data_IF_778655510830
#
_entry.id   IF_778655510830
#
_cell.length_a   1.000
_cell.length_b   1.000
_cell.length_c   1.000
_cell.angle_alpha   90.00
_cell.angle_beta   90.00
_cell.angle_gamma   90.00
#
_symmetry.space_group_name_H-M   'P 1'
#
loop_
_entity.id
_entity.type
_entity.pdbx_description
1 polymer ?
#
# COMPACT_ATOMS: atom_id res chain seq x y z
N UNK A 1 1.89 -1.35 -17.08
CA UNK A 1 1.61 0.33 -17.55
C UNK A 1 2.68 1.04 -16.37
N UNK A 2 2.95 2.05 -16.43
CA UNK A 2 3.70 3.37 -15.96
C UNK A 2 2.48 3.63 -14.57
N UNK A 3 2.73 3.45 -13.47
CA UNK A 3 2.24 4.03 -12.47
C UNK A 3 1.68 5.35 -11.71
N UNK A 4 0.73 6.00 -12.17
CA UNK A 4 0.83 7.35 -11.67
C UNK A 4 -0.50 7.57 -10.62
N UNK A 5 -0.50 8.48 -9.74
CA UNK A 5 -1.60 9.32 -8.93
C UNK A 5 -2.50 9.69 -10.04
N UNK A 6 -4.14 9.66 -9.41
CA UNK A 6 -5.50 10.04 -10.11
C UNK A 6 -5.45 9.38 -11.42
N UNK A 7 -4.75 8.01 -11.76
CA UNK A 7 -5.19 7.47 -12.61
C UNK A 7 -5.03 5.40 -12.51
N UNK A 8 -5.92 4.84 -12.90
CA UNK A 8 -5.85 3.73 -12.22
C UNK A 8 -4.85 2.87 -11.89
N UNK A 9 -4.80 2.22 -10.84
CA UNK A 9 -3.58 1.47 -10.38
C UNK A 9 -3.12 -0.02 -11.16
N UNK A 10 -1.82 0.04 -11.68
CA UNK A 10 -1.77 -1.62 -12.64
C UNK A 10 -2.51 -2.45 -12.50
N UNK A 11 -3.33 -3.13 -12.93
CA UNK A 11 -3.62 -4.67 -13.01
C UNK A 11 -2.96 -5.75 -12.70
N UNK A 12 -3.29 -6.46 -11.87
CA UNK A 12 -1.99 -7.71 -11.21
C UNK A 12 -3.35 -9.03 -11.16
N UNK A 13 -2.41 -10.10 -10.72
CA UNK A 13 -3.44 -11.45 -10.56
C UNK A 13 -1.88 -12.43 -10.07
N UNK A 14 -2.28 -12.61 -9.13
CA UNK A 14 -1.01 -13.53 -8.26
C UNK A 14 -1.75 -14.79 -7.45
N UNK A 15 -1.01 -15.52 -7.02
CA UNK A 15 -1.02 -16.47 -5.78
C UNK A 15 -0.80 -15.93 -4.86
N UNK A 16 -1.53 -15.69 -3.56
CA UNK A 16 -0.92 -15.09 -2.28
C UNK A 16 -1.63 -15.97 -1.57
N UNK A 17 -0.96 -16.19 -0.41
CA UNK A 17 -1.00 -16.88 0.87
C UNK A 17 -2.12 -16.20 1.93
N UNK A 18 -3.38 -16.63 1.81
CA UNK A 18 -4.12 -16.51 3.39
C UNK A 18 -4.10 -17.29 4.03
N UNK A 19 -3.99 -16.91 5.72
CA UNK A 19 -3.86 -17.95 6.54
C UNK A 19 -3.69 -19.31 6.58
N UNK A 20 -2.42 -19.75 5.53
CA UNK A 20 -1.93 -21.21 4.83
C UNK A 20 -2.84 -21.44 3.69
N UNK A 21 -3.54 -20.93 3.08
CA UNK A 21 -4.48 -21.20 1.81
C UNK A 21 -3.82 -20.52 0.25
N UNK A 22 -3.40 -20.97 0.29
CA UNK A 22 -2.63 -20.77 -1.31
C UNK A 22 -4.19 -19.98 -2.22
N UNK A 23 -4.14 -18.56 -2.59
CA UNK A 23 -5.61 -18.12 -3.33
C UNK A 23 -5.08 -17.79 -4.76
N UNK A 24 -5.90 -17.62 -5.50
CA UNK A 24 -5.47 -16.56 -6.91
C UNK A 24 -6.36 -15.47 -6.10
N UNK A 25 -5.45 -14.00 -6.36
CA UNK A 25 -6.31 -12.57 -6.08
C UNK A 25 -5.93 -11.85 -7.15
N UNK A 26 -6.94 -11.13 -7.60
CA UNK A 26 -6.87 -10.26 -8.93
C UNK A 26 -7.74 -8.81 -8.16
N UNK A 27 -6.74 -7.58 -8.87
CA UNK A 27 -7.24 -6.43 -8.35
C UNK A 27 -8.42 -5.91 -8.40
N UNK A 28 -9.28 -6.87 -9.35
CA UNK A 28 -10.72 -6.70 -9.21
C UNK A 28 -11.12 -7.06 -8.10
N UNK A 29 -10.82 -8.05 -7.65
CA UNK A 29 -11.71 -8.79 -6.20
C UNK A 29 -11.85 -7.61 -5.43
N UNK A 30 -11.41 -6.62 -5.24
CA UNK A 30 -11.09 -4.98 -4.12
C UNK A 30 -12.24 -4.42 -5.07
N UNK A 31 -12.87 -4.50 -6.19
CA UNK A 31 -13.82 -3.31 -6.29
C UNK A 31 -15.04 -3.08 -5.49
N UNK A 32 -15.41 -2.07 -5.60
CA UNK A 32 -16.21 -1.26 -4.48
C UNK A 32 -15.44 -0.93 -2.68
N UNK A 33 -13.98 -1.83 -3.04
CA UNK A 33 -13.61 -1.66 -1.36
C UNK A 33 -12.47 -0.32 -1.65
N UNK A 34 -11.95 -0.09 -0.37
CA UNK A 34 -10.73 0.93 -0.71
C UNK A 34 -9.47 -0.17 -0.37
N UNK A 35 -8.14 -0.20 -1.14
CA UNK A 35 -6.94 -1.09 -0.85
C UNK A 35 -6.11 -0.53 -0.54
N UNK A 36 -4.97 -1.30 0.49
CA UNK A 36 -3.93 -0.56 0.75
C UNK A 36 -3.04 -1.88 0.32
N UNK A 37 -2.15 -1.46 -0.77
CA UNK A 37 -0.92 -2.36 -1.01
C UNK A 37 0.64 -1.95 -0.42
N UNK A 38 0.86 -3.11 0.15
CA UNK A 38 2.40 -2.81 0.77
C UNK A 38 3.37 -3.64 0.35
N UNK A 39 4.41 -2.95 -0.56
CA UNK A 39 5.42 -3.83 -1.08
C UNK A 39 6.50 -3.69 0.55
N UNK A 40 7.22 -4.72 0.15
CA UNK A 40 8.70 -5.09 1.21
C UNK A 40 9.98 -5.90 0.73
N UNK A 41 10.75 -6.04 1.02
CA UNK A 41 11.52 -6.69 0.84
C UNK A 41 11.55 -7.72 1.35
N UNK A 42 12.68 -9.10 1.13
CA UNK A 42 12.20 -10.46 1.62
C UNK A 42 12.66 -10.46 2.91
N UNK A 43 13.94 -9.49 3.60
CA UNK A 43 14.93 -9.87 4.50
C UNK A 43 13.78 -9.96 5.74
N UNK A 44 12.57 -9.08 5.92
CA UNK A 44 11.72 -9.06 6.99
C UNK A 44 10.94 -10.53 7.48
N UNK A 45 11.30 -11.28 6.16
CA UNK A 45 10.57 -12.75 6.41
C UNK A 45 11.53 -13.89 7.28
N UNK A 46 12.83 -13.24 7.10
CA UNK A 46 13.53 -14.26 7.60
C UNK A 46 14.56 -14.13 8.64
N UNK A 47 13.93 -12.94 8.99
CA UNK A 47 14.76 -12.46 10.82
C UNK A 47 14.50 -13.36 11.55
N UNK A 48 15.44 -14.14 11.90
CA UNK A 48 15.02 -15.13 12.81
C UNK A 48 14.70 -15.04 14.08
N UNK A 49 13.84 -14.03 14.73
CA UNK A 49 12.57 -13.48 15.94
C UNK A 49 11.62 -14.95 15.93
N UNK A 50 11.72 -16.09 16.37
CA UNK A 50 11.23 -17.13 16.64
C UNK A 50 10.98 -16.50 18.29
N UNK A 51 9.77 -15.56 18.66
CA UNK A 51 9.06 -15.66 19.04
C UNK A 51 7.86 -14.88 19.17
N UNK A 52 8.38 -13.52 18.54
CA UNK A 52 7.05 -12.65 18.12
C UNK A 52 6.95 -12.52 16.46
N UNK A 53 6.80 -14.09 15.82
CA UNK A 53 6.19 -13.77 14.61
C UNK A 53 5.32 -12.60 14.41
N UNK A 54 5.03 -11.87 13.24
CA UNK A 54 3.21 -11.51 12.87
C UNK A 54 2.42 -11.69 13.72
N UNK A 55 2.31 -12.94 13.90
CA UNK A 55 0.97 -13.12 14.69
C UNK A 55 0.01 -14.10 13.48
N UNK A 56 -1.46 -13.92 13.92
CA UNK A 56 -2.47 -14.21 12.94
C UNK A 56 -2.23 -13.04 11.59
N UNK A 57 -1.81 -13.19 10.93
CA UNK A 57 -1.40 -12.48 9.85
C UNK A 57 -2.76 -12.09 8.84
N UNK A 58 -3.76 -11.78 9.11
CA UNK A 58 -5.45 -11.75 8.50
C UNK A 58 -5.17 -10.79 7.55
N UNK A 59 -4.01 -10.92 6.67
CA UNK A 59 -3.70 -9.87 5.07
C UNK A 59 -3.32 -11.23 4.76
N UNK A 60 -3.60 -11.16 3.40
CA UNK A 60 -3.38 -11.43 1.89
C UNK A 60 -1.69 -11.33 1.64
N UNK A 61 -1.00 -12.14 1.99
CA UNK A 61 0.48 -12.46 1.00
C UNK A 61 0.86 -12.49 0.12
N UNK A 62 0.78 -11.44 -1.00
CA UNK A 62 0.95 -11.87 -2.50
C UNK A 62 2.21 -12.12 -3.02
N UNK A 63 2.52 -13.02 -3.82
CA UNK A 63 3.88 -14.06 -4.30
C UNK A 63 4.18 -13.35 -5.89
N UNK A 64 5.18 -11.78 -5.59
CA UNK A 64 5.96 -11.42 -7.12
C UNK A 64 6.98 -12.01 -7.21
N UNK A 65 7.39 -13.56 -7.39
CA UNK A 65 8.15 -14.35 -7.99
C UNK A 65 9.40 -14.07 -9.26
N UNK A 66 8.38 -12.86 -10.16
CA UNK A 66 8.60 -12.43 -11.58
C UNK A 66 8.86 -10.97 -11.36
N UNK A 67 8.61 -10.89 -10.18
CA UNK A 67 9.18 -8.76 -9.74
C UNK A 67 8.08 -8.09 -11.02
N UNK A 68 7.24 -8.55 -11.27
CA UNK A 68 6.47 -7.89 -12.45
C UNK A 68 5.40 -6.93 -12.44
N UNK A 69 4.69 -7.13 -10.93
CA UNK A 69 4.35 -6.20 -9.72
C UNK A 69 5.04 -5.06 -9.83
N UNK A 70 5.96 -5.71 -9.08
CA UNK A 70 6.96 -4.80 -8.34
C UNK A 70 7.83 -3.49 -9.46
N UNK A 71 7.57 -3.87 -10.83
CA UNK A 71 8.17 -2.97 -11.85
C UNK A 71 7.25 -2.17 -12.49
N UNK A 72 5.50 -2.68 -12.16
CA UNK A 72 4.81 -2.09 -12.57
C UNK A 72 4.64 -0.88 -11.80
N UNK A 73 4.46 -1.28 -10.58
CA UNK A 73 4.25 -0.02 -9.81
C UNK A 73 5.55 0.80 -9.12
N UNK A 74 6.82 0.26 -10.12
CA UNK A 74 7.70 1.18 -9.81
C UNK A 74 8.55 0.98 -9.04
N UNK A 75 8.65 -0.48 -7.86
CA UNK A 75 8.96 -0.03 -6.73
C UNK A 75 10.13 -1.14 -6.66
N UNK A 76 10.46 -1.67 -7.99
CA UNK A 76 11.54 -2.63 -8.09
C UNK A 76 12.91 -1.81 -8.08
N UNK A 77 13.75 -2.22 -7.46
CA UNK A 77 15.65 -1.94 -7.59
C UNK A 77 16.17 -3.30 -8.74
N UNK A 78 16.03 -2.65 -10.00
CA UNK A 78 16.59 -3.81 -11.22
C UNK A 78 18.59 -3.76 -10.52
N UNK A 79 19.10 -3.13 -10.06
CA UNK A 79 20.63 -3.07 -9.86
C UNK A 79 20.52 -3.77 -8.15
N UNK A 80 19.36 -4.14 -7.32
CA UNK A 80 19.68 -4.83 -5.99
C UNK A 80 18.70 -6.03 -6.05
N UNK A 81 18.06 -6.17 -7.03
CA UNK A 81 17.44 -7.26 -7.31
C UNK A 81 16.15 -7.25 -5.76
N UNK A 82 15.76 -6.36 -5.71
CA UNK A 82 14.46 -6.29 -4.46
C UNK A 82 13.83 -4.85 -4.41
N UNK A 83 12.67 -4.85 -3.66
CA UNK A 83 11.67 -3.58 -3.67
C UNK A 83 11.95 -2.68 -2.76
N UNK A 84 12.48 -1.71 -2.96
CA UNK A 84 11.73 -0.37 -1.89
C UNK A 84 10.65 -0.53 -1.18
N UNK A 85 10.28 0.27 0.00
CA UNK A 85 9.26 0.01 0.91
C UNK A 85 8.14 1.11 0.45
N UNK A 86 7.68 0.64 -0.96
CA UNK A 86 6.48 1.00 -1.37
C UNK A 86 4.96 0.73 -0.48
N UNK A 87 4.18 2.17 -0.69
CA UNK A 87 2.86 1.60 -0.30
C UNK A 87 2.04 2.63 -1.21
N UNK A 88 0.94 1.85 -1.52
CA UNK A 88 -0.03 2.40 -2.19
C UNK A 88 -1.45 2.02 -2.00
N UNK A 89 -2.18 3.49 -1.99
CA UNK A 89 -3.71 3.74 -1.55
C UNK A 89 -4.56 3.57 -2.55
N UNK A 90 -4.99 2.81 -2.91
CA UNK A 90 -6.14 2.31 -4.42
C UNK A 90 -8.11 2.63 -3.38
N UNK A 91 -8.14 3.63 -4.19
CA UNK A 91 -10.31 3.48 -3.87
C UNK A 91 -11.14 2.70 -4.50
N UNK A 92 -12.19 2.68 -3.90
CA UNK A 92 -12.90 1.93 -4.23
C UNK A 92 -12.94 1.84 -6.09
N UNK A 93 -12.64 2.80 -6.85
CA UNK A 93 -13.22 2.96 -8.07
C UNK A 93 -12.20 2.10 -8.74
N UNK A 94 -10.61 1.75 -8.13
CA UNK A 94 -9.50 1.38 -8.51
C UNK A 94 -8.89 2.24 -9.14
N UNK A 95 -8.76 3.49 -8.39
CA UNK A 95 -8.21 4.18 -8.81
C UNK A 95 -6.75 4.65 -7.52
N UNK A 96 -5.49 4.93 -8.38
CA UNK A 96 -4.70 5.14 -7.22
C UNK A 96 -4.39 6.72 -6.78
N UNK A 97 -4.87 6.75 -5.53
CA UNK A 97 -4.84 7.94 -4.51
C UNK A 97 -3.62 8.59 -4.09
N UNK A 98 -2.99 8.06 -3.60
CA UNK A 98 -1.57 8.25 -2.92
C UNK A 98 -0.35 7.08 -3.31
N UNK A 99 0.98 7.35 -3.54
CA UNK A 99 2.05 6.62 -2.95
C UNK A 99 2.95 7.19 -2.06
N UNK A 100 3.27 6.16 -1.46
CA UNK A 100 4.41 6.81 -0.35
C UNK A 100 5.66 5.59 -0.72
N UNK A 101 6.67 6.07 -0.75
CA UNK A 101 8.25 5.50 -1.11
C UNK A 101 9.17 5.70 0.01
N UNK A 102 8.97 4.77 0.89
CA UNK A 102 10.63 4.77 1.95
C UNK A 102 11.80 3.82 1.73
N UNK A 103 12.86 4.52 1.94
CA UNK A 103 13.81 3.61 2.06
C UNK A 103 14.53 2.36 3.00
N UNK A 104 14.85 1.69 2.37
CA UNK A 104 15.21 0.15 3.27
C UNK A 104 15.86 0.38 4.99
N UNK A 105 16.19 1.39 5.53
CA UNK A 105 16.03 1.40 6.71
C UNK A 105 15.38 2.68 7.59
N UNK A 106 13.98 2.90 6.27
CA UNK A 106 13.16 3.94 7.17
C UNK A 106 11.78 3.23 7.43
N UNK A 107 11.23 3.17 9.20
CA UNK A 107 10.20 2.59 9.37
C UNK A 107 8.91 3.23 9.11
N UNK A 108 7.68 2.73 8.68
CA UNK A 108 6.57 3.53 7.89
C UNK A 108 5.44 3.64 8.85
N UNK A 109 5.47 4.93 9.32
CA UNK A 109 4.18 5.21 10.74
C UNK A 109 2.64 4.47 9.81
N UNK A 110 2.07 3.71 10.86
CA UNK A 110 0.77 3.15 10.67
C UNK A 110 0.04 4.21 11.09
N UNK A 111 0.09 4.89 12.01
CA UNK A 111 -0.69 6.24 12.41
C UNK A 111 -0.92 7.39 11.15
N UNK A 112 -0.34 7.63 10.30
CA UNK A 112 0.00 8.25 9.32
C UNK A 112 -0.66 7.56 8.12
N UNK A 113 -0.40 6.39 7.35
CA UNK A 113 -1.34 5.33 7.14
C UNK A 113 -2.75 5.83 7.17
N UNK A 114 -3.10 5.38 8.73
CA UNK A 114 -4.54 5.20 9.20
C UNK A 114 -5.43 6.59 8.89
N UNK A 115 -4.42 8.21 9.16
CA UNK A 115 -5.03 9.30 9.39
C UNK A 115 -5.02 9.36 7.82
N UNK A 116 -4.14 8.91 6.55
CA UNK A 116 -4.70 9.39 4.95
C UNK A 116 -5.62 8.49 4.71
N UNK A 117 -6.16 7.41 5.18
CA UNK A 117 -7.17 6.31 4.40
C UNK A 117 -8.80 6.96 5.43
N UNK A 118 -8.12 7.62 6.43
CA UNK A 118 -9.36 8.25 7.28
C UNK A 118 -9.94 9.68 6.24
N UNK A 119 -9.15 10.57 5.74
CA UNK A 119 -9.05 11.58 5.07
C UNK A 119 -10.13 11.42 3.81
N UNK A 120 -9.55 10.05 3.12
CA UNK A 120 -10.13 10.39 2.09
C UNK A 120 -11.41 9.43 1.84
N UNK A 121 -11.71 8.57 2.65
CA UNK A 121 -13.41 7.89 3.05
C UNK A 121 -14.11 9.10 3.92
N UNK A 122 -13.50 9.71 4.86
CA UNK A 122 -14.50 11.44 4.78
C UNK A 122 -14.17 12.51 3.88
N UNK A 123 -13.59 12.12 2.66
CA UNK A 123 -13.82 13.50 1.49
C UNK A 123 -12.86 14.64 2.16
N UNK A 124 -12.13 14.34 3.52
CA UNK A 124 -11.92 15.80 4.35
C UNK A 124 -10.63 15.95 4.53
N UNK A 125 -10.26 17.54 3.48
CA UNK A 125 -9.32 18.29 3.06
C UNK A 125 -8.41 18.24 4.11
N UNK A 126 -7.09 17.87 3.95
CA UNK A 126 -6.30 18.12 5.10
C UNK A 126 -5.55 19.26 5.24
N UNK A 127 -5.75 20.32 6.16
CA UNK A 127 -5.12 21.88 6.55
C UNK A 127 -3.39 21.27 6.88
N UNK A 128 -3.07 22.56 6.93
CA UNK A 128 -1.18 21.61 6.70
C UNK A 128 -0.85 21.73 8.73
N UNK A 129 -1.47 22.53 9.38
CA UNK A 129 -1.25 22.47 10.75
C UNK A 129 -1.86 21.64 11.45
N UNK A 130 -1.92 20.38 11.78
CA UNK A 130 -2.03 19.39 12.24
C UNK A 130 -3.76 19.01 13.17
N UNK A 131 -4.49 19.38 11.95
CA UNK A 131 -6.09 19.69 12.72
C UNK A 131 -6.89 18.76 11.59
N UNK A 132 -7.49 17.92 11.56
CA UNK A 132 -8.54 17.99 10.52
C UNK A 132 -9.71 18.77 10.67
N UNK A 133 -9.65 19.33 9.33
CA UNK A 133 -10.74 19.96 8.98
C UNK A 133 -12.09 19.05 8.18
N UNK A 134 -13.96 18.97 8.24
CA UNK A 134 -15.42 18.58 8.99
C UNK A 134 -16.03 19.48 7.93
N UNK A 135 -16.99 19.43 7.09
CA UNK A 135 -17.32 20.45 5.54
C UNK A 135 -18.34 21.45 6.58
N UNK A 136 -17.27 22.67 5.68
CA UNK A 136 -17.96 23.81 6.29
C UNK A 136 -17.01 24.60 6.78
N UNK A 137 -15.53 24.71 7.22
CA UNK A 137 -14.49 25.11 7.38
C UNK A 137 -13.88 25.83 5.91
N UNK A 138 -13.77 27.26 6.12
CA UNK A 138 -12.99 27.94 4.48
C UNK A 138 -11.36 27.89 5.41
N UNK A 139 -10.96 27.55 3.85
CA UNK A 139 -9.87 26.67 4.08
C UNK A 139 -8.90 27.66 3.37
N UNK A 140 -8.36 28.98 4.06
CA UNK A 140 -7.34 30.16 4.08
C UNK A 140 -5.83 29.45 4.16
N UNK A 141 -5.16 28.55 3.19
CA UNK A 141 -3.87 28.34 4.01
C UNK A 141 -2.85 29.55 2.69
N UNK A 142 -2.76 30.56 3.56
CA UNK A 142 -1.51 31.65 3.36
C UNK A 142 -0.30 30.49 4.14
#
# INVERSE_FOLDING_TARGET
>A
MSTKISKTAPYWERTADINGEFKELKLIDYEGKHLVILFYPLDLINTSQKQEGLGLIRIPLLLDLIHHISKDYRVYLEDQGHTLRGLFFVDNKRILQQVTMDDLPVGRSVDKTLSLVQAYKTNWFYCPATRFCGPGTSISCF
#
